data_IF_575306818968
#
_entry.id   IF_575306818968
#
_cell.length_a   1.000
_cell.length_b   1.000
_cell.length_c   1.000
_cell.angle_alpha   90.00
_cell.angle_beta   90.00
_cell.angle_gamma   90.00
#
_symmetry.space_group_name_H-M   'P 1'
#
loop_
_entity.id
_entity.type
_entity.pdbx_description
1 polymer ?
#
# COMPACT_ATOMS: atom_id res chain seq x y z
N UNK A 1 -5.51 7.25 -2.34
CA UNK A 1 -5.41 8.67 -1.45
C UNK A 1 -6.53 8.95 -0.73
N UNK A 2 -5.98 9.52 0.35
CA UNK A 2 -7.03 10.23 1.47
C UNK A 2 -7.57 11.65 0.38
N UNK A 3 -9.12 11.92 0.73
CA UNK A 3 -8.85 13.28 0.08
C UNK A 3 -7.95 14.42 0.70
N UNK A 4 -8.07 15.54 -0.02
CA UNK A 4 -6.86 16.48 0.39
C UNK A 4 -5.62 16.17 0.51
N UNK A 5 -4.79 14.36 1.01
CA UNK A 5 -3.63 14.32 0.75
C UNK A 5 -2.83 13.93 -0.45
N UNK A 6 -1.15 14.62 -0.25
CA UNK A 6 -0.25 15.07 -0.97
C UNK A 6 -0.08 13.80 -1.71
N UNK A 7 0.52 13.25 -2.97
CA UNK A 7 1.10 11.90 -3.66
C UNK A 7 2.38 11.72 -2.63
N UNK A 8 3.08 12.60 -2.01
CA UNK A 8 4.38 12.13 -1.31
C UNK A 8 3.97 11.92 0.20
N UNK A 9 2.67 12.52 0.55
CA UNK A 9 2.46 11.84 2.32
C UNK A 9 1.12 10.52 1.38
N UNK A 10 0.25 10.46 0.75
CA UNK A 10 0.31 9.21 0.54
C UNK A 10 1.29 7.94 0.55
N UNK A 11 1.83 8.69 -0.07
CA UNK A 11 3.52 7.51 -0.68
C UNK A 11 4.00 6.60 0.53
N UNK A 12 4.28 7.81 1.36
CA UNK A 12 4.54 7.56 2.96
C UNK A 12 3.65 6.84 3.71
N UNK A 13 2.47 7.66 3.72
CA UNK A 13 1.55 6.49 4.32
C UNK A 13 0.97 5.06 3.84
N UNK A 14 1.03 4.76 2.46
CA UNK A 14 1.42 3.25 1.89
C UNK A 14 2.34 2.77 2.23
N UNK A 15 3.58 3.03 2.40
CA UNK A 15 4.97 2.01 2.52
C UNK A 15 4.92 2.25 3.96
N UNK A 16 4.31 2.61 4.77
CA UNK A 16 4.59 2.47 6.10
C UNK A 16 3.53 2.05 6.43
N UNK A 17 2.10 1.64 5.99
CA UNK A 17 1.19 0.84 6.16
C UNK A 17 1.37 -0.39 5.87
N UNK A 18 2.09 -0.57 4.48
CA UNK A 18 2.81 -1.96 3.90
C UNK A 18 3.68 -2.61 4.87
N UNK A 19 4.41 -1.71 4.81
CA UNK A 19 6.09 -2.44 5.21
C UNK A 19 6.08 -2.45 6.89
N UNK A 20 5.12 -1.83 7.74
CA UNK A 20 5.41 -1.80 8.72
C UNK A 20 6.85 -1.16 9.84
N UNK A 21 6.40 -2.37 10.80
CA UNK A 21 8.08 -1.39 11.60
C UNK A 21 9.40 -1.73 11.27
N UNK A 22 9.12 -2.82 9.28
CA UNK A 22 10.62 -3.00 8.95
C UNK A 22 10.71 -1.63 7.84
N UNK A 23 10.43 -0.93 7.73
CA UNK A 23 10.55 0.13 6.98
C UNK A 23 11.12 1.11 8.52
N UNK A 24 12.04 0.66 9.04
CA UNK A 24 12.77 1.64 9.91
C UNK A 24 13.99 2.48 9.34
N UNK A 25 14.18 2.49 7.80
CA UNK A 25 15.22 2.49 7.28
C UNK A 25 14.63 4.39 6.89
N UNK A 26 15.69 4.94 6.08
CA UNK A 26 15.10 6.36 5.19
C UNK A 26 14.45 5.77 3.78
N UNK A 27 13.15 6.50 3.73
CA UNK A 27 12.21 6.48 2.34
C UNK A 27 12.35 7.16 1.45
N UNK A 28 12.92 7.29 0.33
CA UNK A 28 13.35 8.37 -0.85
C UNK A 28 12.78 8.13 -1.82
N UNK A 29 11.77 8.97 -2.30
CA UNK A 29 10.85 8.83 -3.90
C UNK A 29 11.56 9.58 -4.30
N UNK A 30 11.21 8.83 -5.76
CA UNK A 30 12.33 8.86 -6.75
C UNK A 30 11.68 9.81 -7.62
N UNK A 31 12.33 10.93 -7.72
CA UNK A 31 11.61 12.28 -8.61
C UNK A 31 11.46 11.77 -9.88
N UNK A 32 10.33 12.15 -10.79
CA UNK A 32 9.39 11.97 -11.98
C UNK A 32 9.07 10.63 -11.85
N UNK A 33 8.95 9.81 -11.12
CA UNK A 33 8.89 8.16 -11.35
C UNK A 33 6.92 8.42 -11.24
N UNK A 34 6.73 9.18 -10.71
CA UNK A 34 5.15 9.52 -10.63
C UNK A 34 4.22 8.87 -11.76
N UNK A 35 3.15 7.64 -12.12
CA UNK A 35 2.31 7.81 -13.17
C UNK A 35 0.90 7.93 -12.64
N UNK A 36 0.11 8.17 -13.82
CA UNK A 36 -1.32 8.37 -13.32
C UNK A 36 -1.73 7.25 -14.17
N UNK A 37 -2.89 6.51 -13.84
CA UNK A 37 -3.21 6.03 -15.02
C UNK A 37 -5.21 5.14 -14.80
N UNK A 38 -6.02 5.75 -15.74
CA UNK A 38 -7.24 5.04 -15.70
C UNK A 38 -7.48 4.08 -15.70
N UNK A 39 -8.31 3.33 -15.18
CA UNK A 39 -8.90 1.84 -15.50
C UNK A 39 -10.28 1.75 -15.31
N UNK A 40 -10.98 1.07 -16.17
CA UNK A 40 -12.56 1.26 -16.40
C UNK A 40 -12.64 -0.54 -16.31
N UNK A 41 -13.29 -0.45 -14.93
CA UNK A 41 -13.65 -2.53 -14.95
C UNK A 41 -14.63 -2.27 -14.35
N UNK A 42 -15.26 -3.89 -14.08
CA UNK A 42 -16.11 -4.65 -13.09
C UNK A 42 -15.85 -4.21 -11.50
N UNK A 43 -16.14 -3.79 -10.51
CA UNK A 43 -15.68 -3.47 -9.02
C UNK A 43 -15.33 -4.90 -8.62
N UNK A 44 -14.61 -5.27 -7.85
CA UNK A 44 -14.11 -6.64 -7.46
C UNK A 44 -14.66 -6.43 -6.04
N UNK A 45 -15.44 -5.54 -5.42
CA UNK A 45 -16.35 -5.31 -4.17
C UNK A 45 -17.36 -5.28 -4.25
N UNK A 46 -18.17 -4.78 -5.49
CA UNK A 46 -19.57 -4.95 -6.32
C UNK A 46 -19.33 -5.38 -7.20
N UNK A 47 -19.45 -6.86 -7.56
CA UNK A 47 -19.70 -8.05 -8.92
C UNK A 47 -20.78 -6.89 -9.88
N UNK A 48 -20.39 -6.87 -10.58
CA UNK A 48 -21.49 -6.62 -11.89
C UNK A 48 -21.52 -4.67 -11.97
N UNK A 49 -21.16 -4.18 -11.20
CA UNK A 49 -20.91 -2.57 -10.88
C UNK A 49 -19.83 -2.12 -11.81
N UNK A 50 -20.23 -1.27 -13.44
CA UNK A 50 -19.17 -0.31 -13.47
C UNK A 50 -18.02 0.33 -12.46
N UNK A 51 -17.34 0.29 -12.33
CA UNK A 51 -16.14 0.96 -11.70
C UNK A 51 -15.03 1.91 -12.85
N UNK A 52 -14.80 3.04 -12.05
CA UNK A 52 -13.41 3.95 -12.80
C UNK A 52 -12.25 3.88 -11.95
N UNK A 53 -11.00 3.52 -11.79
CA UNK A 53 -10.52 3.76 -11.06
C UNK A 53 -9.17 4.31 -11.55
N UNK A 54 -9.06 5.32 -10.41
CA UNK A 54 -7.27 6.32 -10.54
C UNK A 54 -6.39 5.66 -10.24
N UNK A 55 -5.48 5.42 -10.62
CA UNK A 55 -4.29 4.50 -9.86
C UNK A 55 -2.97 5.61 -9.94
N UNK A 56 -2.70 5.74 -8.76
CA UNK A 56 -1.06 6.45 -8.65
C UNK A 56 -0.16 5.78 -8.18
N UNK A 57 1.02 5.50 -8.99
CA UNK A 57 2.03 4.83 -8.30
C UNK A 57 3.52 5.89 -8.64
N UNK A 58 4.60 5.39 -8.08
CA UNK A 58 5.56 6.20 -7.46
C UNK A 58 6.29 5.02 -7.35
N UNK A 59 7.69 5.07 -7.98
CA UNK A 59 8.83 3.93 -7.26
C UNK A 59 9.36 5.22 -5.89
N UNK A 60 9.76 4.59 -5.22
CA UNK A 60 10.63 4.38 -4.21
C UNK A 60 11.80 3.22 -3.34
N UNK A 61 12.90 4.13 -3.23
CA UNK A 61 14.00 3.49 -2.18
C UNK A 61 13.62 3.63 -1.12
N UNK A 62 13.79 2.18 -0.09
CA UNK A 62 13.63 1.82 1.16
C UNK A 62 14.40 1.32 1.96
N UNK A 63 15.28 2.44 2.82
CA UNK A 63 16.83 1.70 3.71
C UNK A 63 16.43 0.46 4.24
N UNK A 64 17.06 -0.42 4.51
CA UNK A 64 16.68 -1.71 5.79
C UNK A 64 15.93 -2.56 5.51
N UNK A 65 15.32 -3.07 4.17
CA UNK A 65 14.78 -4.24 3.99
C UNK A 65 15.49 -5.78 4.17
N UNK A 66 14.72 -7.16 4.38
CA UNK A 66 15.28 -7.73 4.14
C UNK A 66 16.16 -8.46 3.15
N UNK A 67 17.11 -8.88 2.55
CA UNK A 67 17.57 -9.58 1.21
C UNK A 67 16.67 -10.30 0.83
N UNK A 68 16.30 -11.33 2.08
CA UNK A 68 15.40 -12.28 1.30
C UNK A 68 13.88 -12.09 1.58
N UNK A 69 12.88 -12.85 0.72
CA UNK A 69 11.55 -12.85 1.37
C UNK A 69 11.35 -12.80 2.85
N UNK A 70 10.44 -12.27 3.09
CA UNK A 70 9.62 -11.68 4.32
C UNK A 70 8.25 -11.20 4.56
N UNK A 71 7.84 -10.80 5.62
CA UNK A 71 6.54 -10.82 5.43
C UNK A 71 6.31 -9.76 7.08
N UNK A 72 5.31 -8.90 6.45
CA UNK A 72 5.05 -7.92 7.19
C UNK A 72 3.40 -8.12 8.21
N UNK A 73 3.39 -7.56 8.67
CA UNK A 73 2.02 -6.98 9.37
C UNK A 73 1.38 -5.77 9.82
N UNK A 74 0.19 -5.37 9.25
CA UNK A 74 -0.17 -4.17 9.38
C UNK A 74 -0.29 -4.05 10.73
N UNK A 75 -0.69 -2.84 11.12
CA UNK A 75 -1.23 -1.99 12.83
C UNK A 75 -2.31 -2.25 12.93
N UNK A 76 -2.67 -1.70 14.25
CA UNK A 76 -3.83 -1.63 14.25
C UNK A 76 -4.14 0.20 13.27
N UNK A 77 -5.19 0.21 12.58
CA UNK A 77 -4.82 1.60 12.55
C UNK A 77 -5.97 2.65 13.39
N UNK A 78 -7.04 1.41 14.28
CA UNK A 78 -7.59 2.10 14.85
C UNK A 78 -7.36 2.16 16.21
N UNK A 79 -6.36 2.16 16.87
CA UNK A 79 -6.04 3.11 18.09
C UNK A 79 -6.39 1.74 19.21
N UNK A 80 -6.85 2.40 20.39
CA UNK A 80 -7.71 2.50 21.54
C UNK A 80 -9.47 2.72 21.43
N UNK A 81 -9.93 3.19 20.20
CA UNK A 81 -11.40 3.77 20.02
C UNK A 81 -12.45 2.80 20.02
N UNK A 82 -13.61 3.09 20.72
CA UNK A 82 -15.00 2.04 20.25
C UNK A 82 -14.63 1.79 18.57
N UNK A 83 -14.28 1.95 17.77
CA UNK A 83 -14.22 1.03 16.52
C UNK A 83 -13.63 0.58 16.28
N UNK A 84 -12.36 0.04 17.11
CA UNK A 84 -11.51 -0.85 17.27
C UNK A 84 -12.70 -2.33 17.54
N UNK A 85 -13.84 -2.33 18.24
CA UNK A 85 -14.30 -3.46 18.83
C UNK A 85 -15.37 -3.70 17.33
N UNK A 86 -15.60 -3.13 16.70
CA UNK A 86 -16.52 -3.64 15.25
C UNK A 86 -15.30 -3.93 14.08
N UNK A 87 -14.33 -3.43 13.92
CA UNK A 87 -13.10 -3.65 13.37
C UNK A 87 -12.67 -5.12 13.53
N UNK A 88 -12.31 -5.31 14.64
CA UNK A 88 -12.18 -6.59 15.27
C UNK A 88 -12.80 -7.71 15.27
N UNK A 89 -14.19 -7.63 14.84
CA UNK A 89 -15.03 -8.33 14.33
C UNK A 89 -15.24 -8.94 13.12
N UNK A 90 -14.46 -7.85 11.95
CA UNK A 90 -14.36 -8.15 10.77
C UNK A 90 -13.28 -8.98 9.97
N UNK A 91 -13.67 -9.91 9.29
CA UNK A 91 -12.09 -10.34 8.63
C UNK A 91 -11.23 -9.75 7.88
N UNK A 92 -10.22 -9.28 8.52
CA UNK A 92 -8.85 -8.41 7.68
C UNK A 92 -7.54 -9.18 7.35
N UNK A 93 -7.65 -8.96 6.13
CA UNK A 93 -6.11 -9.57 5.70
C UNK A 93 -5.30 -8.40 6.24
N UNK A 94 -4.32 -8.95 7.37
CA UNK A 94 -3.08 -7.90 8.16
C UNK A 94 -1.90 -8.34 7.87
N UNK A 95 -1.93 -9.95 6.88
CA UNK A 95 -0.50 -9.99 6.72
C UNK A 95 0.08 -10.35 5.41
N UNK A 96 1.11 -9.57 5.08
CA UNK A 96 1.83 -9.72 3.70
C UNK A 96 3.30 -10.36 3.37
N UNK A 97 2.94 -11.19 2.37
CA UNK A 97 3.93 -11.82 2.19
C UNK A 97 4.79 -11.35 1.06
N UNK A 98 5.88 -10.73 1.06
CA UNK A 98 6.68 -10.30 -0.33
C UNK A 98 7.85 -10.73 -0.60
N UNK A 99 8.09 -10.88 -1.69
CA UNK A 99 9.32 -10.81 -2.28
C UNK A 99 9.55 -10.76 -3.52
N UNK A 100 10.75 -11.00 -3.29
CA UNK A 100 11.68 -10.27 -4.04
C UNK A 100 11.51 -10.82 -5.95
N UNK A 101 11.53 -9.68 -6.96
CA UNK A 101 11.47 -10.21 -8.21
C UNK A 101 12.30 -9.16 -9.45
N UNK A 102 12.92 -9.85 -10.04
CA UNK A 102 14.17 -9.28 -10.96
C UNK A 102 13.05 -8.23 -11.75
N UNK A 103 13.68 -6.93 -11.99
CA UNK A 103 12.74 -5.46 -12.24
C UNK A 103 12.56 -5.83 -13.66
N UNK A 104 12.88 -7.08 -14.51
CA UNK A 104 12.15 -7.40 -16.15
C UNK A 104 10.77 -7.59 -15.57
N UNK A 105 9.77 -8.43 -14.26
CA UNK A 105 8.85 -9.38 -14.35
C UNK A 105 8.05 -8.22 -13.70
N UNK A 106 8.22 -6.76 -13.45
CA UNK A 106 7.08 -5.96 -12.86
C UNK A 106 6.43 -5.55 -14.19
N UNK A 107 5.37 -5.61 -14.12
CA UNK A 107 4.39 -5.33 -14.96
C UNK A 107 3.53 -4.30 -14.62
N UNK A 108 3.98 -2.94 -14.88
CA UNK A 108 3.30 -1.45 -14.59
C UNK A 108 2.10 -0.99 -15.79
#
# INVERSE_FOLDING_TARGET
MKPDESPDSAVLRAIREELGSIAGGEVRIVSGSYREKVEERCSASYPGLPARYMLYSVDAIVDGLPDDDFVTEEGDEYGDSEDKKVADQAVTVRKHFWKWVSPDSVEL
#
